data_IF_647118831091
#
_entry.id   IF_647118831091
#
_cell.length_a   1.000
_cell.length_b   1.000
_cell.length_c   1.000
_cell.angle_alpha   90.00
_cell.angle_beta   90.00
_cell.angle_gamma   90.00
#
_symmetry.space_group_name_H-M   'P 1'
#
loop_
_entity.id
_entity.type
_entity.pdbx_description
1 polymer ?
#
# COMPACT_ATOMS: atom_id res chain seq x y z
N UNK A 1 5.90 -3.59 -16.24
CA UNK A 1 5.72 -2.48 -15.18
C UNK A 1 5.63 -1.21 -16.01
N UNK A 2 5.56 -0.95 -17.45
CA UNK A 2 5.89 -0.09 -18.16
C UNK A 2 4.00 0.10 -18.49
N UNK A 3 3.23 -1.09 -18.50
CA UNK A 3 1.84 -0.92 -18.72
C UNK A 3 1.33 -1.15 -17.79
N UNK A 4 0.60 -0.49 -16.59
CA UNK A 4 -0.40 -0.69 -15.05
C UNK A 4 -1.57 -1.53 -15.40
N UNK A 5 -1.97 -1.30 -16.57
CA UNK A 5 -3.41 -1.44 -17.25
C UNK A 5 -3.06 -2.80 -17.80
N UNK A 6 -1.96 -3.49 -18.06
CA UNK A 6 -1.60 -5.29 -18.26
C UNK A 6 -1.36 -5.70 -17.73
N UNK A 7 -1.62 -7.42 -17.71
CA UNK A 7 -0.44 -8.16 -17.27
C UNK A 7 0.67 -8.46 -18.28
N UNK A 8 1.87 -8.67 -17.24
CA UNK A 8 3.12 -9.48 -18.07
C UNK A 8 3.55 -10.25 -17.21
N UNK A 9 4.37 -11.28 -17.69
CA UNK A 9 5.27 -12.22 -16.89
C UNK A 9 6.56 -11.03 -15.94
N UNK A 10 6.82 -12.10 -15.00
CA UNK A 10 7.66 -11.28 -13.65
C UNK A 10 8.93 -12.55 -13.31
N UNK A 11 9.96 -12.56 -13.82
CA UNK A 11 10.75 -13.42 -13.45
C UNK A 11 11.39 -13.48 -12.31
N UNK A 12 11.30 -13.96 -11.36
CA UNK A 12 12.32 -13.82 -9.59
C UNK A 12 12.84 -14.52 -9.88
N UNK A 13 13.65 -13.99 -9.20
CA UNK A 13 15.91 -14.84 -9.16
C UNK A 13 16.22 -15.16 -7.38
N UNK A 14 16.73 -15.85 -7.27
CA UNK A 14 17.57 -15.54 -5.78
C UNK A 14 18.97 -16.20 -6.22
N UNK A 15 19.47 -15.13 -6.16
CA UNK A 15 20.76 -15.38 -6.85
C UNK A 15 21.97 -15.21 -5.65
N UNK A 16 23.26 -15.91 -5.97
CA UNK A 16 24.39 -15.55 -4.96
C UNK A 16 24.77 -13.96 -4.62
N UNK A 17 24.50 -13.55 -3.31
CA UNK A 17 24.97 -12.33 -3.04
C UNK A 17 26.44 -12.06 -2.47
N UNK A 18 27.02 -13.44 -1.86
CA UNK A 18 28.23 -13.30 -1.15
C UNK A 18 27.33 -13.46 0.30
N UNK A 19 27.25 -12.73 1.03
CA UNK A 19 27.07 -12.47 3.02
C UNK A 19 25.65 -12.76 2.67
N UNK A 20 25.15 -12.82 2.01
CA UNK A 20 23.44 -13.22 1.78
C UNK A 20 22.80 -12.75 0.70
N UNK A 21 21.69 -13.80 0.24
CA UNK A 21 21.22 -13.92 -1.17
C UNK A 21 20.90 -12.20 -1.58
N UNK A 22 20.74 -12.63 -2.97
CA UNK A 22 19.83 -11.45 -3.51
C UNK A 22 19.17 -11.87 -4.53
N UNK A 23 17.92 -11.33 -4.45
CA UNK A 23 16.93 -10.92 -4.82
C UNK A 23 16.62 -10.14 -5.90
N UNK A 24 15.92 -10.61 -7.11
CA UNK A 24 15.55 -10.06 -8.47
C UNK A 24 14.07 -10.12 -9.24
N UNK A 25 14.01 -9.06 -9.92
CA UNK A 25 12.30 -9.15 -9.68
C UNK A 25 13.16 -8.73 -11.82
N UNK A 26 12.65 -9.34 -12.61
CA UNK A 26 12.38 -8.84 -14.18
C UNK A 26 11.11 -8.74 -14.67
N UNK A 27 10.78 -8.03 -14.82
CA UNK A 27 9.44 -8.16 -15.75
C UNK A 27 9.96 -8.25 -16.94
N UNK A 28 8.82 -9.37 -17.99
CA UNK A 28 9.54 -9.17 -19.35
C UNK A 28 8.68 -8.39 -19.82
N UNK A 29 8.05 -7.06 -20.01
CA UNK A 29 7.56 -5.63 -20.61
C UNK A 29 8.77 -5.26 -20.72
N UNK A 30 9.74 -4.91 -19.62
CA UNK A 30 11.02 -4.27 -19.59
C UNK A 30 12.18 -4.83 -18.84
N UNK A 31 12.90 -5.95 -19.65
CA UNK A 31 13.78 -6.72 -19.10
C UNK A 31 15.17 -5.36 -18.71
N UNK A 32 14.93 -4.19 -19.10
CA UNK A 32 16.26 -3.35 -18.70
C UNK A 32 16.37 -3.14 -17.08
N UNK A 33 14.76 -3.07 -17.09
CA UNK A 33 14.18 -2.11 -15.44
C UNK A 33 14.15 -3.30 -14.21
N UNK A 34 15.01 -4.21 -13.76
CA UNK A 34 14.97 -4.96 -13.32
C UNK A 34 15.40 -4.91 -11.49
N UNK A 35 14.37 -4.97 -10.75
CA UNK A 35 14.34 -4.45 -9.50
C UNK A 35 15.21 -5.29 -8.55
N UNK A 36 16.47 -5.16 -7.79
CA UNK A 36 17.02 -5.95 -7.43
C UNK A 36 17.47 -5.33 -5.71
N UNK A 37 17.31 -6.51 -4.78
CA UNK A 37 16.80 -6.27 -3.96
C UNK A 37 17.56 -7.60 -2.76
N UNK A 38 17.76 -6.80 -1.16
CA UNK A 38 18.58 -7.99 -0.40
C UNK A 38 16.83 -9.30 0.39
N UNK A 39 16.07 -8.92 0.13
CA UNK A 39 15.03 -10.15 0.54
C UNK A 39 13.79 -9.74 -0.74
N UNK A 40 13.41 -10.96 -0.54
CA UNK A 40 12.08 -11.02 -1.41
C UNK A 40 10.53 -9.40 -1.45
N UNK A 41 10.67 -8.95 0.33
CA UNK A 41 10.10 -8.13 0.35
C UNK A 41 10.11 -6.78 -0.08
N UNK A 42 11.62 -6.28 0.24
CA UNK A 42 12.08 -5.52 -0.59
C UNK A 42 12.11 -5.21 -1.87
N UNK A 43 12.19 -6.19 -2.97
CA UNK A 43 11.94 -6.36 -4.04
C UNK A 43 9.91 -5.93 -4.61
N UNK A 44 9.88 -6.51 -4.01
CA UNK A 44 8.07 -6.76 -4.02
C UNK A 44 7.34 -5.39 -3.51
N UNK A 45 8.25 -4.45 -2.54
CA UNK A 45 7.54 -3.44 -2.12
C UNK A 45 7.90 -2.18 -2.90
N UNK A 46 9.25 -2.44 -3.57
CA UNK A 46 9.47 -1.25 -4.62
C UNK A 46 8.77 -1.82 -6.40
N UNK A 47 8.62 -3.16 -6.37
CA UNK A 47 7.38 -2.99 -7.69
C UNK A 47 6.39 -2.51 -7.33
N UNK A 48 5.71 -2.32 -6.10
CA UNK A 48 4.68 -1.93 -6.02
C UNK A 48 4.39 -0.17 -6.33
N UNK A 49 6.08 0.40 -6.12
CA UNK A 49 6.05 1.55 -6.26
C UNK A 49 6.41 2.12 -7.39
N UNK A 50 6.92 0.97 -8.20
CA UNK A 50 7.35 1.59 -9.19
C UNK A 50 5.68 1.08 -10.32
N UNK A 51 5.51 0.15 -10.00
CA UNK A 51 4.05 0.38 -10.78
C UNK A 51 2.93 1.47 -10.11
N UNK A 52 2.91 2.10 -9.01
CA UNK A 52 2.23 3.15 -8.56
C UNK A 52 2.54 4.26 -9.25
N UNK A 53 3.91 4.84 -9.50
CA UNK A 53 4.48 5.85 -10.01
C UNK A 53 4.47 6.00 -11.46
N UNK A 54 3.80 4.70 -11.97
CA UNK A 54 3.96 4.34 -13.20
C UNK A 54 2.01 4.85 -13.97
N UNK A 55 1.46 4.14 -12.89
CA UNK A 55 -0.25 4.89 -13.23
C UNK A 55 -0.66 5.85 -12.74
N UNK A 56 0.22 6.57 -12.11
CA UNK A 56 0.14 8.16 -11.70
C UNK A 56 -1.16 8.03 -10.00
N UNK A 57 -1.14 6.92 -9.70
CA UNK A 57 -2.23 6.77 -8.54
C UNK A 57 -1.45 5.84 -7.65
N UNK A 58 -2.00 6.18 -6.16
CA UNK A 58 -1.39 5.87 -5.14
C UNK A 58 -1.92 4.84 -5.16
N UNK A 59 -0.91 3.42 -5.05
CA UNK A 59 -1.59 1.86 -4.13
C UNK A 59 -1.59 1.73 -3.16
N UNK A 60 -2.60 2.56 -2.54
CA UNK A 60 -2.81 2.83 -0.93
C UNK A 60 -3.31 1.56 -0.64
N UNK A 61 -2.64 0.94 0.25
CA UNK A 61 -3.42 0.03 0.80
C UNK A 61 -2.78 -1.62 0.91
N UNK A 62 -2.11 -1.75 -0.60
CA UNK A 62 -1.52 -3.23 -0.66
C UNK A 62 -0.30 -3.64 0.05
N UNK A 63 -0.18 -4.65 1.10
CA UNK A 63 1.03 -4.63 1.71
C UNK A 63 1.92 -5.61 0.90
N UNK A 64 3.08 -5.15 0.94
CA UNK A 64 4.07 -6.01 0.26
C UNK A 64 4.11 -7.98 0.25
N UNK A 65 3.97 -8.44 -0.43
CA UNK A 65 3.95 -10.19 -0.15
C UNK A 65 5.16 -10.91 -0.74
N UNK A 66 6.39 -10.40 -0.50
CA UNK A 66 7.52 -10.66 -1.29
C UNK A 66 7.82 -12.48 -1.44
N UNK A 67 7.32 -12.77 -0.77
CA UNK A 67 7.59 -14.77 -0.53
C UNK A 67 6.52 -15.17 -1.23
N UNK A 68 5.05 -14.57 -1.07
CA UNK A 68 3.96 -15.12 -2.60
C UNK A 68 4.61 -14.79 -3.67
N UNK A 69 4.70 -13.32 -4.09
CA UNK A 69 5.20 -13.08 -5.05
C UNK A 69 6.36 -13.94 -5.83
N UNK A 70 7.34 -14.30 -4.58
CA UNK A 70 8.35 -15.38 -5.42
C UNK A 70 8.28 -16.70 -5.42
N UNK A 71 6.60 -17.09 -4.96
CA UNK A 71 5.96 -18.65 -4.89
C UNK A 71 6.70 -19.51 -3.79
N UNK A 72 7.46 -18.87 -3.02
CA UNK A 72 8.36 -20.22 -2.30
C UNK A 72 7.65 -20.19 -0.54
N UNK A 73 7.01 -18.94 -0.62
CA UNK A 73 5.67 -19.19 0.75
C UNK A 73 4.72 -20.36 0.06
N UNK A 74 4.65 -20.81 -1.05
CA UNK A 74 3.82 -21.80 -1.25
C UNK A 74 4.23 -23.26 -1.14
N UNK A 75 3.00 -24.27 -0.18
CA UNK A 75 3.25 -25.14 0.71
C UNK A 75 3.68 -25.78 -0.20
N UNK A 76 3.80 -26.65 -1.54
CA UNK A 76 4.47 -27.52 -2.33
C UNK A 76 5.69 -26.62 -2.52
N UNK A 77 5.72 -25.48 -3.30
CA UNK A 77 7.29 -25.27 -3.40
C UNK A 77 8.63 -25.03 -1.98
N UNK A 78 7.66 -24.67 -1.08
CA UNK A 78 8.37 -25.20 0.47
C UNK A 78 8.72 -26.20 1.00
N UNK A 79 7.81 -26.93 0.71
CA UNK A 79 8.33 -29.09 0.66
C UNK A 79 9.46 -29.06 -0.24
N UNK A 80 9.43 -28.76 -1.40
CA UNK A 80 10.17 -29.09 -2.53
C UNK A 80 11.65 -28.50 -1.49
N UNK A 81 11.79 -27.12 -1.64
CA UNK A 81 12.91 -26.70 -0.85
C UNK A 81 13.67 -27.35 0.23
N UNK A 82 12.40 -27.47 1.29
CA UNK A 82 13.51 -28.50 2.43
C UNK A 82 13.60 -30.16 2.01
N UNK A 83 13.52 -30.38 0.93
CA UNK A 83 13.92 -31.80 0.69
C UNK A 83 15.15 -31.34 -0.41
N UNK A 84 15.86 -30.34 -0.70
CA UNK A 84 17.19 -30.45 -1.10
C UNK A 84 18.08 -30.82 -0.28
N UNK A 85 19.40 -30.73 -1.12
CA UNK A 85 20.86 -31.51 -0.36
C UNK A 85 20.98 -30.45 0.25
N UNK A 86 21.17 -30.40 1.54
CA UNK A 86 21.73 -29.14 2.19
C UNK A 86 20.96 -28.47 3.44
N UNK A 87 19.47 -28.58 3.03
CA UNK A 87 18.30 -28.09 3.98
C UNK A 87 18.90 -28.43 5.61
N UNK A 88 19.34 -29.75 5.66
CA UNK A 88 19.17 -30.03 7.11
C UNK A 88 20.45 -29.38 7.92
N UNK A 89 21.63 -28.36 6.86
CA UNK A 89 22.73 -27.74 7.24
C UNK A 89 22.01 -25.78 7.97
N UNK A 90 20.97 -25.68 7.31
CA UNK A 90 20.47 -24.51 8.27
C UNK A 90 19.67 -24.28 9.42
N UNK A 91 20.70 -24.38 10.15
CA UNK A 91 20.19 -24.53 11.85
C UNK A 91 19.55 -23.79 12.37
N UNK A 92 19.32 -23.02 11.79
CA UNK A 92 17.97 -21.51 11.66
C UNK A 92 16.62 -21.81 11.78
N UNK A 93 16.71 -22.88 10.44
CA UNK A 93 15.47 -23.36 10.03
C UNK A 93 14.50 -23.81 10.17
N UNK A 94 12.94 -23.53 10.46
CA UNK A 94 11.88 -23.96 11.23
C UNK A 94 11.31 -25.08 10.55
N UNK A 95 11.36 -26.22 10.27
CA UNK A 95 10.20 -27.45 9.51
C UNK A 95 9.15 -27.51 9.81
N UNK A 96 8.63 -26.89 8.88
CA UNK A 96 7.01 -27.25 8.52
C UNK A 96 6.98 -28.92 7.81
N UNK A 97 5.26 -29.22 8.37
CA UNK A 97 5.13 -30.26 7.67
C UNK A 97 3.97 -29.92 6.63
N UNK A 98 4.23 -30.91 5.37
CA UNK A 98 3.45 -30.37 4.42
C UNK A 98 2.12 -31.44 4.76
N UNK A 99 1.07 -31.01 4.74
CA UNK A 99 -0.61 -31.36 4.65
C UNK A 99 -1.06 -31.54 3.70
N UNK A 100 -1.45 -32.42 2.91
CA UNK A 100 -2.27 -31.93 1.72
C UNK A 100 -3.74 -32.09 1.79
N UNK A 101 -3.97 -30.57 1.61
CA UNK A 101 -5.40 -30.62 1.93
C UNK A 101 -6.61 -31.94 1.22
N UNK A 102 -6.94 -32.90 1.80
CA UNK A 102 -7.83 -33.87 1.65
C UNK A 102 -8.60 -32.89 0.95
N UNK A 103 -9.23 -33.49 -0.11
CA UNK A 103 -10.81 -33.27 -1.01
C UNK A 103 -11.29 -33.21 0.11
N UNK A 104 -12.45 -32.21 0.97
CA UNK A 104 -13.56 -32.33 1.78
C UNK A 104 -13.53 -31.44 2.62
N UNK A 105 -11.96 -30.94 3.45
CA UNK A 105 -11.81 -29.88 4.14
C UNK A 105 -12.14 -28.68 4.01
N UNK A 106 -13.30 -28.18 3.95
CA UNK A 106 -13.69 -26.57 3.32
C UNK A 106 -12.88 -25.16 4.38
N UNK A 107 -12.52 -24.39 3.84
CA UNK A 107 -12.00 -23.02 3.97
C UNK A 107 -10.52 -23.03 3.24
N UNK A 108 -10.39 -22.14 2.75
CA UNK A 108 -9.13 -21.17 2.97
C UNK A 108 -8.51 -20.88 3.77
N UNK A 109 -7.46 -21.02 4.46
CA UNK A 109 -6.74 -20.41 5.31
C UNK A 109 -7.15 -18.92 5.56
N UNK A 110 -7.45 -18.18 6.88
CA UNK A 110 -8.08 -16.69 6.93
C UNK A 110 -7.05 -15.52 6.64
N UNK A 111 -5.57 -15.94 6.32
CA UNK A 111 -4.54 -14.94 5.41
C UNK A 111 -4.96 -14.87 4.21
N UNK A 112 -5.83 -15.30 3.56
CA UNK A 112 -6.15 -14.92 1.86
C UNK A 112 -6.21 -13.53 1.81
N UNK A 113 -6.93 -12.85 1.98
CA UNK A 113 -7.54 -11.71 1.66
C UNK A 113 -6.60 -10.54 1.30
N UNK A 114 -5.67 -10.45 2.66
CA UNK A 114 -5.38 -9.20 2.58
C UNK A 114 -3.45 -9.52 1.53
N UNK A 115 -3.21 -10.56 1.12
CA UNK A 115 -2.03 -10.74 -0.07
C UNK A 115 -2.64 -10.69 -1.53
N UNK A 116 -4.19 -11.02 -1.40
CA UNK A 116 -5.11 -11.16 -2.80
C UNK A 116 -4.40 -9.80 -3.96
N UNK A 117 -4.59 -8.95 -3.15
CA UNK A 117 -4.16 -7.69 -4.01
C UNK A 117 -2.49 -7.28 -4.22
N UNK A 118 -1.85 -7.92 -3.55
CA UNK A 118 -0.71 -7.69 -3.63
C UNK A 118 0.41 -8.52 -4.61
N UNK A 119 -1.10 -9.61 -4.95
CA UNK A 119 -0.06 -10.65 -6.01
C UNK A 119 -1.31 -11.23 -7.60
N UNK A 120 -2.56 -10.98 -7.45
CA UNK A 120 -3.42 -10.98 -7.98
C UNK A 120 -3.72 -9.53 -8.50
N UNK A 121 -3.49 -9.24 -10.11
CA UNK A 121 -4.01 -8.59 -11.05
C UNK A 121 -5.77 -7.95 -10.81
N UNK A 122 -6.34 -8.90 -10.79
CA UNK A 122 -7.74 -8.59 -10.53
C UNK A 122 -7.59 -8.02 -9.49
N UNK A 123 -7.57 -8.72 -8.53
CA UNK A 123 -7.45 -7.50 -6.79
C UNK A 123 -6.98 -6.53 -6.98
N UNK A 124 -5.54 -6.78 -7.04
CA UNK A 124 -5.34 -5.14 -7.49
C UNK A 124 -5.94 -4.08 -8.61
N UNK A 125 -6.68 -4.47 -9.48
CA UNK A 125 -7.74 -3.81 -10.21
C UNK A 125 -8.58 -2.93 -9.88
N UNK A 126 -8.92 -4.03 -8.87
CA UNK A 126 -10.38 -3.87 -8.56
C UNK A 126 -10.04 -2.22 -7.45
N UNK A 127 -9.07 -2.48 -6.08
CA UNK A 127 -8.61 -1.82 -5.61
C UNK A 127 -7.83 -0.53 -6.39
N UNK A 128 -7.38 -0.14 -7.39
CA UNK A 128 -6.69 0.92 -7.79
C UNK A 128 -7.53 1.39 -8.59
N UNK A 129 -8.25 1.16 -9.30
CA UNK A 129 -9.49 1.19 -10.56
C UNK A 129 -10.76 1.71 -10.09
N UNK A 130 -11.40 0.59 -9.57
CA UNK A 130 -13.04 0.68 -9.26
C UNK A 130 -12.94 1.20 -8.00
N UNK A 131 -12.58 2.21 -7.42
CA UNK A 131 -12.88 3.24 -6.32
C UNK A 131 -13.56 4.34 -6.71
N UNK A 132 -14.14 4.40 -8.08
CA UNK A 132 -15.29 5.47 -8.97
C UNK A 132 -16.88 5.33 -9.10
N UNK A 133 -16.94 4.21 -7.81
CA UNK A 133 -18.96 4.05 -7.47
C UNK A 133 -19.23 3.98 -5.99
N UNK A 134 -18.66 4.26 -5.07
CA UNK A 134 -19.49 4.27 -3.92
C UNK A 134 -19.60 5.68 -3.54
N UNK A 135 -20.00 6.77 -3.86
CA UNK A 135 -20.64 7.71 -3.29
C UNK A 135 -21.91 7.13 -2.53
N UNK A 136 -21.73 7.05 -1.36
CA UNK A 136 -23.22 6.29 -0.50
C UNK A 136 -24.58 7.46 -1.32
N UNK A 137 -25.18 6.94 -1.92
CA UNK A 137 -26.03 7.63 -2.74
C UNK A 137 -27.42 7.66 -1.18
N UNK A 138 -27.35 9.45 -1.22
CA UNK A 138 -28.73 9.87 0.12
C UNK A 138 -29.92 9.34 -1.03
N UNK A 139 -30.59 8.54 -0.50
CA UNK A 139 -31.52 8.55 -0.89
C UNK A 139 -32.66 9.01 -0.12
N UNK A 140 -33.14 10.20 -0.73
CA UNK A 140 -34.22 10.66 0.31
C UNK A 140 -35.15 11.23 -1.05
N UNK A 141 -36.77 10.92 -1.57
CA UNK A 141 -37.12 11.55 -2.60
C UNK A 141 -37.32 12.69 -1.79
N UNK A 142 -36.78 14.10 -3.09
CA UNK A 142 -37.31 15.29 -3.06
C UNK A 142 -38.94 15.15 -3.45
N UNK A 143 -40.13 15.13 -2.86
CA UNK A 143 -41.54 15.61 -2.97
C UNK A 143 -41.33 16.97 -2.49
N UNK A 144 -41.34 18.18 -3.31
CA UNK A 144 -41.63 19.43 -2.53
C UNK A 144 -43.04 19.60 -3.08
N UNK A 145 -43.42 20.02 -1.68
CA UNK A 145 -44.48 20.42 -1.66
C UNK A 145 -44.83 21.88 -2.19
N UNK A 146 -45.25 22.26 -3.30
CA UNK A 146 -45.63 23.88 -3.66
C UNK A 146 -45.97 24.73 -2.55
N UNK A 147 -45.53 25.75 -2.57
CA UNK A 147 -45.79 26.76 -1.72
C UNK A 147 -47.27 27.31 -2.12
N UNK A 148 -47.54 26.88 -0.68
CA UNK A 148 -49.41 27.65 -0.43
C UNK A 148 -48.90 29.03 0.35
N UNK A 149 -48.79 30.13 0.29
CA UNK A 149 -48.92 31.45 1.26
C UNK A 149 -50.04 31.49 2.12
N UNK A 150 -49.51 31.26 3.57
CA UNK A 150 -50.53 31.69 4.92
C UNK A 150 -49.03 32.24 5.66
N UNK A 151 -49.67 32.82 5.90
CA UNK A 151 -48.55 34.73 6.65
C UNK A 151 -48.74 33.91 8.31
N UNK A 152 -47.87 34.17 8.66
CA UNK A 152 -47.66 33.59 10.16
C UNK A 152 -46.57 34.89 10.67
N UNK A 153 -46.69 35.21 11.80
CA UNK A 153 -46.62 35.96 12.69
C UNK A 153 -45.28 36.34 13.15
N UNK A 154 -44.75 37.72 13.13
CA UNK A 154 -43.20 37.91 13.58
C UNK A 154 -43.29 37.81 14.80
N UNK A 155 -42.72 37.07 15.56
CA UNK A 155 -42.82 37.31 17.14
C UNK A 155 -41.28 37.14 18.18
N UNK A 156 -40.73 37.11 17.30
CA UNK A 156 -38.63 37.16 18.19
C UNK A 156 -38.24 38.65 18.47
N UNK A 157 -37.89 39.14 19.69
CA UNK A 157 -37.25 40.28 19.91
C UNK A 157 -36.26 39.47 20.03
N UNK A 158 -34.93 40.67 19.61
CA UNK A 158 -33.67 40.59 19.66
C UNK A 158 -32.96 41.24 21.11
N UNK A 159 -32.27 40.09 21.38
CA UNK A 159 -31.03 40.23 22.17
C UNK A 159 -29.81 40.82 21.59
N UNK A 160 -29.78 41.68 22.23
CA UNK A 160 -28.72 42.62 21.47
C UNK A 160 -27.40 42.02 22.63
N UNK A 161 -26.67 41.47 22.02
CA UNK A 161 -25.17 41.27 22.68
C UNK A 161 -24.09 42.19 21.91
N UNK A 162 -23.59 43.59 22.51
CA UNK A 162 -22.57 44.44 22.41
C UNK A 162 -21.31 44.10 21.58
N UNK A 163 -21.02 44.47 20.97
CA UNK A 163 -19.87 44.40 20.26
C UNK A 163 -18.67 44.94 21.13
N UNK A 164 -17.74 44.66 21.59
CA UNK A 164 -16.64 45.52 22.39
C UNK A 164 -15.39 45.20 21.42
N UNK A 165 -14.76 46.28 20.63
CA UNK A 165 -13.89 46.22 19.47
C UNK A 165 -12.21 45.55 20.86
N UNK A 166 -11.50 44.88 19.99
CA UNK A 166 -10.04 44.56 20.62
C UNK A 166 -9.44 45.36 20.40
N UNK A 167 -8.84 45.83 20.76
CA UNK A 167 -7.86 46.78 21.00
C UNK A 167 -6.16 46.52 20.45
N UNK A 168 -5.79 47.38 19.27
CA UNK A 168 -4.08 46.95 19.02
C UNK A 168 -3.41 47.07 20.57
N UNK A 169 -2.08 46.42 19.78
CA UNK A 169 -0.52 46.86 20.78
C UNK A 169 -0.31 45.58 21.27
N UNK A 170 1.30 45.02 19.98
CA UNK A 170 2.40 45.59 21.03
C UNK A 170 3.35 44.58 20.05
N UNK A 171 3.99 45.49 19.19
CA UNK A 171 5.26 44.90 18.67
C UNK A 171 6.35 44.90 19.98
N UNK A 172 7.07 43.50 19.24
CA UNK A 172 8.30 43.17 20.01
C UNK A 172 9.15 41.81 19.31
N UNK A 173 9.82 42.41 18.45
CA UNK A 173 11.23 41.52 18.57
C UNK A 173 11.52 40.47 19.53
N UNK A 174 11.57 39.31 18.17
CA UNK A 174 12.49 38.41 18.00
C UNK A 174 13.34 37.85 17.43
N UNK A 175 14.40 38.51 17.39
CA UNK A 175 15.58 38.16 16.66
C UNK A 175 16.54 36.73 16.55
N UNK A 176 16.48 36.10 15.12
CA UNK A 176 17.26 35.25 15.57
C UNK A 176 18.64 35.52 15.78
N UNK A 177 19.18 34.23 15.57
CA UNK A 177 20.77 33.87 15.76
C UNK A 177 21.17 32.86 14.80
N UNK A 178 21.81 33.18 13.87
CA UNK A 178 23.23 32.78 12.98
C UNK A 178 22.70 31.20 12.64
N UNK A 179 23.09 31.44 11.14
CA UNK A 179 23.60 30.15 10.79
C UNK A 179 25.08 29.49 10.83
N UNK A 180 25.31 28.36 11.02
CA UNK A 180 26.50 27.87 11.14
C UNK A 180 26.85 26.84 9.90
N UNK A 181 28.18 26.92 9.31
CA UNK A 181 28.30 26.29 8.02
C UNK A 181 29.76 26.18 8.65
N UNK A 182 30.62 24.64 7.71
CA UNK A 182 31.51 23.67 8.21
C UNK A 182 33.15 24.67 8.28
N UNK A 183 33.79 23.85 9.62
CA UNK A 183 35.25 23.73 9.52
C UNK A 183 35.97 22.75 9.35
N UNK A 184 36.42 22.88 7.93
CA UNK A 184 37.48 21.48 7.20
C UNK A 184 38.50 22.12 8.22
N UNK A 185 39.80 20.75 8.99
CA UNK A 185 40.86 20.77 9.48
C UNK A 185 41.54 19.84 8.50
N UNK A 186 42.47 19.91 7.96
CA UNK A 186 43.84 18.99 7.65
C UNK A 186 44.50 18.45 9.07
N UNK A 187 44.50 17.37 8.78
CA UNK A 187 45.89 16.90 9.09
C UNK A 187 45.53 15.11 8.60
#
# INVERSE_FOLDING_TARGET
MKRPDQKCLYTCQIKDGGVQPQFEIVPEDDPQNAIVGSSAEACHAELLTAVSATAGKPVSNVLPSGADFFGFSHPTIHNLIQSCPGARKCVNYQWVKFDVCKPGDGQPPEGLLESEAAISFEAFQRQTFDEDHTDPMLQGPLDLPELQPAAFVSSYQPMFLAHEPLVDNHLEHLKSPAQCSPTQSLD
#
